data_IF_724290697614
#
_entry.id   IF_724290697614
#
_cell.length_a   1.000
_cell.length_b   1.000
_cell.length_c   1.000
_cell.angle_alpha   90.00
_cell.angle_beta   90.00
_cell.angle_gamma   90.00
#
_symmetry.space_group_name_H-M   'P 1'
#
loop_
_entity.id
_entity.type
_entity.pdbx_description
1 polymer ?
#
# COMPACT_ATOMS: atom_id res chain seq x y z
N UNK A 1 13.72 -21.92 -18.38
CA UNK A 1 12.18 -21.13 -18.87
C UNK A 1 11.69 -22.24 -20.37
N UNK A 2 10.57 -22.37 -19.81
CA UNK A 2 9.47 -23.27 -21.29
C UNK A 2 9.33 -22.02 -21.60
N UNK A 3 9.33 -22.17 -22.84
CA UNK A 3 8.51 -21.61 -23.97
C UNK A 3 7.24 -21.95 -23.44
N UNK A 4 6.69 -20.39 -23.61
CA UNK A 4 4.47 -21.17 -23.74
C UNK A 4 4.04 -20.62 -22.16
N UNK A 5 4.86 -20.52 -21.15
CA UNK A 5 4.56 -19.73 -19.69
C UNK A 5 4.02 -18.01 -19.79
N UNK A 6 2.76 -18.36 -19.32
CA UNK A 6 2.15 -16.77 -18.91
C UNK A 6 2.83 -16.13 -17.65
N UNK A 7 2.90 -15.05 -17.90
CA UNK A 7 3.78 -13.84 -16.76
C UNK A 7 3.12 -14.20 -15.45
N UNK A 8 2.07 -14.59 -14.94
CA UNK A 8 1.43 -15.20 -14.13
C UNK A 8 2.45 -16.51 -13.66
N UNK A 9 2.21 -17.20 -14.42
CA UNK A 9 2.75 -18.43 -14.43
C UNK A 9 4.25 -18.72 -13.86
N UNK A 10 5.10 -17.04 -14.80
CA UNK A 10 6.58 -17.21 -14.41
C UNK A 10 6.95 -16.55 -13.41
N UNK A 11 5.91 -15.82 -12.63
CA UNK A 11 5.90 -15.26 -11.55
C UNK A 11 5.86 -16.10 -10.22
N UNK A 12 4.72 -16.87 -10.12
CA UNK A 12 4.65 -18.23 -9.73
C UNK A 12 6.01 -18.98 -9.45
N UNK A 13 6.17 -19.38 -10.72
CA UNK A 13 7.46 -20.06 -10.77
C UNK A 13 8.71 -19.61 -10.31
N UNK A 14 8.95 -18.06 -10.62
CA UNK A 14 10.05 -17.17 -9.88
C UNK A 14 9.74 -17.07 -8.56
N UNK A 15 8.74 -16.79 -7.34
CA UNK A 15 8.48 -17.10 -6.15
C UNK A 15 8.95 -18.23 -5.50
N UNK A 16 8.44 -19.33 -6.63
CA UNK A 16 8.47 -21.01 -5.93
C UNK A 16 10.45 -21.12 -5.75
N UNK A 17 11.34 -20.68 -6.73
CA UNK A 17 12.38 -20.84 -6.89
C UNK A 17 12.97 -19.82 -5.52
N UNK A 18 12.80 -18.92 -5.29
CA UNK A 18 13.38 -17.96 -3.90
C UNK A 18 13.83 -18.29 -3.15
N UNK A 19 15.07 -18.75 -2.35
CA UNK A 19 15.52 -19.29 -1.20
C UNK A 19 15.51 -17.88 -0.35
N UNK A 20 14.41 -18.31 0.68
CA UNK A 20 14.11 -17.60 2.11
C UNK A 20 13.20 -16.80 1.44
N UNK A 21 11.87 -16.83 0.78
CA UNK A 21 10.98 -16.54 0.21
C UNK A 21 9.83 -16.90 1.46
N UNK A 22 9.61 -16.01 2.19
CA UNK A 22 8.42 -16.42 3.17
C UNK A 22 7.24 -15.83 2.69
N UNK A 23 6.07 -16.52 2.82
CA UNK A 23 4.49 -16.68 2.90
C UNK A 23 3.88 -16.03 4.18
N UNK A 24 3.84 -14.93 4.28
CA UNK A 24 3.24 -14.08 5.20
C UNK A 24 1.60 -14.64 4.86
N UNK A 25 0.95 -14.79 6.19
CA UNK A 25 -0.67 -14.70 6.66
C UNK A 25 -0.94 -13.81 7.53
N UNK A 26 -0.09 -13.09 8.03
CA UNK A 26 -0.63 -11.86 8.71
C UNK A 26 -0.48 -10.49 8.14
N UNK A 27 -0.71 -9.66 8.23
CA UNK A 27 -0.69 -8.40 7.46
C UNK A 27 -1.38 -7.23 8.53
N UNK A 28 -0.91 -5.63 8.38
CA UNK A 28 -0.88 -4.45 9.16
C UNK A 28 -2.57 -4.32 8.60
N UNK A 29 -3.76 -3.93 9.50
CA UNK A 29 -5.11 -3.30 9.45
C UNK A 29 -5.79 -4.05 9.68
N UNK A 30 -7.19 -3.94 9.80
CA UNK A 30 -8.78 -4.84 10.01
C UNK A 30 -8.05 -4.60 11.75
N UNK A 31 -7.60 -3.09 11.94
CA UNK A 31 -7.94 -2.24 13.48
C UNK A 31 -9.22 -2.33 13.97
N UNK A 32 -10.09 -2.56 13.59
CA UNK A 32 -11.62 -2.16 14.56
C UNK A 32 -11.46 -0.66 14.53
N UNK A 33 -11.15 0.18 14.23
CA UNK A 33 -10.74 1.81 14.36
C UNK A 33 -10.90 2.17 12.92
N UNK A 34 -11.78 2.94 12.23
CA UNK A 34 -11.66 3.44 10.58
C UNK A 34 -10.79 4.76 10.58
N UNK A 35 -10.25 5.53 11.74
CA UNK A 35 -9.76 6.32 11.90
C UNK A 35 -8.16 5.92 11.80
N UNK A 36 -7.91 5.22 12.81
CA UNK A 36 -6.53 4.55 12.40
C UNK A 36 -6.51 3.73 10.91
N UNK A 37 -7.54 2.86 10.06
CA UNK A 37 -7.31 2.42 9.02
C UNK A 37 -6.90 3.79 7.53
N UNK A 38 -7.71 5.19 7.79
CA UNK A 38 -7.38 6.43 7.13
C UNK A 38 -6.50 7.00 7.54
N UNK A 39 -5.93 6.89 8.72
CA UNK A 39 -4.68 7.42 8.87
C UNK A 39 -3.50 6.73 8.23
N UNK A 40 -3.55 5.74 8.45
CA UNK A 40 -2.22 4.33 7.90
C UNK A 40 -2.36 4.63 6.38
N UNK A 41 -3.58 4.59 5.14
CA UNK A 41 -3.41 4.58 4.03
C UNK A 41 -2.83 6.31 3.64
N UNK A 42 -3.17 7.36 4.05
CA UNK A 42 -2.74 8.56 4.31
C UNK A 42 -1.15 8.44 4.09
N UNK A 43 -0.99 8.16 5.74
CA UNK A 43 0.90 8.29 5.96
C UNK A 43 1.41 7.54 5.03
N UNK A 44 1.04 5.76 4.72
CA UNK A 44 2.26 5.30 3.83
C UNK A 44 2.48 5.74 2.49
N UNK A 45 2.23 6.86 2.49
CA UNK A 45 2.32 7.62 0.82
C UNK A 45 3.81 7.61 1.13
N UNK A 46 4.99 7.85 0.34
CA UNK A 46 6.46 8.73 -0.04
C UNK A 46 6.45 8.41 1.61
N UNK A 47 6.80 7.46 2.09
CA UNK A 47 7.17 7.28 3.57
C UNK A 47 8.17 5.55 3.87
N UNK A 48 8.96 5.84 4.58
CA UNK A 48 9.35 4.80 5.79
C UNK A 48 8.18 4.36 6.32
N UNK A 49 7.16 2.91 6.07
CA UNK A 49 6.52 2.77 7.21
C UNK A 49 6.71 2.47 8.54
N UNK A 50 7.64 1.59 8.67
CA UNK A 50 8.18 1.01 9.85
C UNK A 50 8.42 2.03 11.06
N UNK A 51 9.13 3.41 9.99
CA UNK A 51 10.08 4.12 11.05
C UNK A 51 9.25 5.48 11.34
N UNK A 52 8.28 5.90 10.36
CA UNK A 52 7.42 7.19 10.27
C UNK A 52 5.84 6.56 10.61
N UNK A 53 5.12 5.61 10.08
CA UNK A 53 4.14 5.55 10.31
C UNK A 53 3.45 4.66 11.26
N UNK A 54 4.34 3.10 11.35
CA UNK A 54 3.01 2.05 12.31
C UNK A 54 4.00 2.69 14.11
N UNK A 55 4.24 3.31 14.29
CA UNK A 55 4.22 3.64 15.68
C UNK A 55 2.76 4.54 15.85
N UNK A 56 2.78 5.57 14.69
CA UNK A 56 1.66 6.82 14.60
C UNK A 56 0.00 5.92 14.98
N UNK A 57 -0.05 4.65 14.13
CA UNK A 57 -1.28 3.93 14.05
C UNK A 57 -1.10 3.39 15.26
N UNK A 58 -0.29 3.03 16.39
CA UNK A 58 0.07 2.20 17.57
C UNK A 58 -0.67 3.30 18.28
N UNK A 59 -0.20 4.88 18.09
CA UNK A 59 -0.60 5.94 19.15
C UNK A 59 -2.24 6.43 19.03
N UNK A 60 -2.58 6.33 17.37
CA UNK A 60 -4.18 6.37 17.50
C UNK A 60 -4.54 5.98 18.42
N UNK A 61 -4.13 4.36 18.19
CA UNK A 61 -5.03 2.90 18.53
C UNK A 61 -4.82 2.95 19.84
N UNK A 62 -4.32 3.57 20.75
CA UNK A 62 -3.93 3.55 22.23
C UNK A 62 -4.50 5.23 22.51
N UNK A 63 -4.38 6.15 21.94
CA UNK A 63 -4.81 7.57 22.71
C UNK A 63 -6.56 7.56 21.96
N UNK A 64 -6.67 7.17 21.24
CA UNK A 64 -8.30 7.61 20.50
C UNK A 64 -9.51 6.00 20.93
N UNK A 65 -8.71 5.43 21.95
CA UNK A 65 -9.11 3.63 21.88
C UNK A 65 -10.96 3.33 21.52
N UNK A 66 -11.52 5.00 22.12
CA UNK A 66 -13.02 4.82 22.01
C UNK A 66 -13.97 5.34 20.64
N UNK A 67 -12.88 5.82 19.93
CA UNK A 67 -13.38 6.83 18.82
C UNK A 67 -13.62 6.15 17.68
N UNK A 68 -13.54 4.83 17.62
CA UNK A 68 -13.61 3.83 16.45
C UNK A 68 -14.46 4.08 15.24
N UNK A 69 -15.49 4.63 15.38
CA UNK A 69 -16.44 5.19 14.22
C UNK A 69 -15.66 6.60 13.39
N UNK A 70 -16.50 6.81 12.57
CA UNK A 70 -15.94 8.14 11.57
C UNK A 70 -16.68 8.99 12.29
N UNK A 71 -18.02 8.81 12.51
CA UNK A 71 -19.13 9.60 13.41
C UNK A 71 -17.99 10.25 14.41
N UNK A 72 -17.51 9.48 15.79
CA UNK A 72 -16.47 9.56 16.68
C UNK A 72 -15.33 10.24 16.43
N UNK A 73 -14.67 9.75 15.33
CA UNK A 73 -13.62 10.43 14.40
C UNK A 73 -13.77 11.78 14.33
N UNK A 74 -15.15 12.38 14.32
CA UNK A 74 -16.04 13.72 13.15
C UNK A 74 -15.89 14.35 14.68
N UNK A 75 -16.49 14.08 15.51
CA UNK A 75 -16.40 14.60 16.86
C UNK A 75 -15.07 14.69 17.28
N UNK A 76 -13.92 14.05 17.35
CA UNK A 76 -12.50 14.31 18.01
C UNK A 76 -12.28 15.35 16.81
N UNK A 77 -12.26 15.29 15.71
CA UNK A 77 -11.55 16.59 14.74
C UNK A 77 -12.54 18.12 15.16
N UNK A 78 -13.29 18.16 15.87
CA UNK A 78 -14.35 19.47 16.38
C UNK A 78 -13.04 19.84 17.43
N UNK A 79 -12.38 19.07 18.38
CA UNK A 79 -11.81 19.26 19.09
C UNK A 79 -10.23 19.36 18.39
N UNK A 80 -9.29 18.63 18.21
CA UNK A 80 -8.26 18.65 17.72
C UNK A 80 -7.93 18.50 16.23
N UNK A 81 -7.04 19.24 15.48
CA UNK A 81 -6.74 19.01 14.42
C UNK A 81 -6.16 17.68 13.91
N UNK A 82 -6.17 17.72 12.50
CA UNK A 82 -6.12 16.77 11.45
C UNK A 82 -4.20 16.31 11.78
N UNK A 83 -3.76 17.17 11.83
CA UNK A 83 -2.54 17.62 12.23
C UNK A 83 -1.85 16.81 13.47
N UNK A 84 -2.54 17.06 14.40
CA UNK A 84 -2.82 16.12 16.01
C UNK A 84 -3.15 15.20 15.84
N UNK A 85 -4.23 15.03 15.40
CA UNK A 85 -4.56 13.41 15.28
C UNK A 85 -4.08 12.70 14.70
N UNK A 86 -3.05 12.89 13.57
CA UNK A 86 -2.05 12.51 12.90
C UNK A 86 -0.53 12.40 13.37
N UNK A 87 -0.35 13.06 14.02
CA UNK A 87 1.00 13.43 14.76
C UNK A 87 2.25 13.77 13.38
N UNK A 88 1.32 14.67 12.35
CA UNK A 88 2.37 15.06 11.20
C UNK A 88 2.46 16.71 11.19
N UNK A 89 4.08 16.88 11.02
CA UNK A 89 4.17 18.13 10.51
C UNK A 89 3.91 18.25 8.96
N UNK A 90 3.38 19.17 8.40
CA UNK A 90 2.79 19.53 7.40
C UNK A 90 1.32 19.59 7.22
N UNK A 91 1.25 20.06 5.74
CA UNK A 91 -0.49 20.26 5.47
C UNK A 91 -0.81 19.18 4.78
N UNK A 92 -0.14 18.78 3.84
CA UNK A 92 -0.51 17.78 3.19
C UNK A 92 -1.25 16.55 3.26
N UNK A 93 -0.71 15.98 4.22
CA UNK A 93 -1.49 15.04 4.59
C UNK A 93 -2.55 15.26 5.29
N UNK A 94 -2.62 16.13 6.86
CA UNK A 94 -3.68 16.31 7.13
C UNK A 94 -5.05 16.64 6.08
N UNK A 95 -4.45 17.48 4.70
CA UNK A 95 -6.05 17.93 4.27
C UNK A 95 -6.28 16.72 3.30
N UNK A 96 -5.23 16.07 3.14
CA UNK A 96 -5.60 14.73 2.27
C UNK A 96 -6.56 13.80 3.28
N UNK A 97 -6.17 13.76 4.35
CA UNK A 97 -7.13 12.49 5.29
C UNK A 97 -8.07 13.64 6.09
N UNK A 98 -8.38 15.09 6.05
CA UNK A 98 -9.75 15.49 6.21
C UNK A 98 -10.67 15.19 4.70
N UNK A 99 -10.56 15.52 3.59
CA UNK A 99 -11.05 15.57 2.27
C UNK A 99 -11.42 13.21 2.38
N UNK A 100 -10.97 12.82 2.68
CA UNK A 100 -10.74 11.45 2.52
C UNK A 100 -12.19 11.39 3.73
N UNK A 101 -12.54 11.94 4.82
CA UNK A 101 -13.00 11.83 6.10
C UNK A 101 -14.29 11.94 5.38
N UNK A 102 -14.46 13.82 4.93
CA UNK A 102 -15.06 14.02 4.19
C UNK A 102 -16.33 13.40 3.54
N UNK A 103 -15.46 12.52 1.73
CA UNK A 103 -16.01 11.55 1.46
C UNK A 103 -16.56 10.85 2.25
N UNK A 104 -16.03 10.26 2.88
CA UNK A 104 -16.62 8.29 3.06
C UNK A 104 -18.15 9.01 4.25
N UNK A 105 -17.55 10.16 4.82
CA UNK A 105 -18.90 10.31 5.66
C UNK A 105 -20.20 11.05 4.48
N UNK A 106 -20.23 11.28 3.64
CA UNK A 106 -20.93 11.54 2.56
C UNK A 106 -21.62 10.37 2.29
N UNK A 107 -20.76 9.26 1.80
CA UNK A 107 -21.15 8.26 1.25
C UNK A 107 -21.73 7.24 2.27
N UNK A 108 -21.74 7.33 3.58
CA UNK A 108 -22.67 6.73 4.87
C UNK A 108 -21.74 5.95 5.11
N UNK A 109 -20.58 5.69 4.63
CA UNK A 109 -18.95 4.68 5.53
C UNK A 109 -19.23 5.09 7.02
N UNK A 110 -19.39 4.60 8.48
CA UNK A 110 -19.07 4.98 9.65
C UNK A 110 -17.74 3.61 10.06
N UNK A 111 -17.97 2.62 9.49
CA UNK A 111 -17.31 1.37 10.44
C UNK A 111 -15.53 0.99 9.61
N UNK A 112 -14.74 0.30 10.30
CA UNK A 112 -14.27 -0.29 8.96
C UNK A 112 -15.20 -1.57 7.82
N UNK A 113 -16.41 -2.09 8.61
CA UNK A 113 -17.08 -2.79 7.67
C UNK A 113 -17.98 -1.97 6.63
N UNK A 114 -18.03 -0.94 6.75
CA UNK A 114 -18.78 -0.35 5.90
C UNK A 114 -18.21 -0.34 5.02
N UNK A 115 -16.52 0.64 5.17
CA UNK A 115 -15.85 0.97 4.45
C UNK A 115 -15.25 -0.91 3.45
N UNK A 116 -15.27 -1.70 4.02
CA UNK A 116 -15.26 -2.77 3.55
C UNK A 116 -16.10 -3.37 2.16
N UNK A 117 -17.30 -3.26 2.57
CA UNK A 117 -18.50 -2.79 2.03
C UNK A 117 -18.29 -1.87 0.63
N UNK A 118 -18.06 -0.66 1.26
CA UNK A 118 -18.20 0.22 -0.06
C UNK A 118 -16.89 0.00 -1.09
N UNK A 119 -15.60 0.01 -0.65
CA UNK A 119 -14.43 -0.45 -1.43
C UNK A 119 -14.61 -1.06 -2.77
N UNK A 120 -14.89 -2.06 -2.47
CA UNK A 120 -15.27 -2.68 -4.14
C UNK A 120 -15.71 -2.23 -5.03
N UNK A 121 -16.54 -1.39 -5.25
CA UNK A 121 -17.23 -0.75 -6.10
C UNK A 121 -16.43 0.42 -7.31
N UNK A 122 -16.71 0.40 -8.30
CA UNK A 122 -15.88 0.97 -8.97
C UNK A 122 -16.14 2.57 -8.92
N UNK A 123 -17.04 2.76 -8.75
CA UNK A 123 -17.75 4.47 -8.38
C UNK A 123 -16.61 4.66 -6.75
N UNK A 124 -16.18 3.72 -5.83
CA UNK A 124 -15.62 4.12 -4.98
C UNK A 124 -14.09 4.69 -5.01
N UNK A 125 -13.61 3.73 -5.88
CA UNK A 125 -12.31 4.18 -6.70
C UNK A 125 -11.96 5.28 -7.49
N UNK A 126 -13.39 5.82 -8.63
CA UNK A 126 -13.37 6.96 -8.91
C UNK A 126 -13.58 8.12 -8.04
N UNK A 127 -14.58 8.15 -7.05
CA UNK A 127 -14.42 9.05 -5.79
C UNK A 127 -12.98 9.06 -4.87
N UNK A 128 -12.18 7.88 -4.44
CA UNK A 128 -11.34 8.59 -4.41
C UNK A 128 -10.33 9.19 -4.27
N UNK A 129 -10.11 8.90 -5.91
CA UNK A 129 -8.97 9.26 -7.15
C UNK A 129 -9.53 10.56 -7.26
N UNK A 130 -10.26 11.15 -7.16
CA UNK A 130 -11.01 13.06 -6.94
C UNK A 130 -10.12 13.57 -5.68
N UNK A 131 -9.86 12.70 -5.11
CA UNK A 131 -9.08 13.23 -3.52
C UNK A 131 -7.59 13.90 -3.66
N UNK A 132 -6.81 14.50 -3.93
CA UNK A 132 -5.66 14.90 -4.06
C UNK A 132 -4.70 13.94 -3.08
N UNK A 133 -3.84 14.05 -4.44
CA UNK A 133 -2.40 12.65 -3.71
C UNK A 133 -2.88 10.94 -3.25
N UNK A 134 -4.35 10.97 -3.87
CA UNK A 134 -5.04 9.53 -3.54
C UNK A 134 -4.95 8.87 -4.98
N UNK A 135 -3.74 8.12 -5.21
CA UNK A 135 -3.80 7.23 -6.56
C UNK A 135 -4.36 5.78 -6.12
N UNK A 136 -4.30 5.11 -7.53
CA UNK A 136 -4.51 3.61 -7.74
C UNK A 136 -4.28 3.08 -6.10
N UNK A 137 -2.55 3.11 -6.27
CA UNK A 137 -2.09 2.89 -5.07
C UNK A 137 -2.82 2.42 -3.89
N UNK A 138 -3.22 3.88 -3.38
CA UNK A 138 -3.44 4.26 -2.11
C UNK A 138 -5.25 3.70 -1.66
N UNK A 139 -6.11 3.43 -2.94
CA UNK A 139 -6.93 2.99 -2.91
C UNK A 139 -7.50 1.53 -2.62
N UNK A 140 -6.13 0.55 -3.48
CA UNK A 140 -5.95 -0.81 -3.27
C UNK A 140 -5.27 -0.88 -1.97
N UNK A 141 -4.50 -0.33 -1.13
CA UNK A 141 -3.97 -0.29 -0.04
C UNK A 141 -5.17 -0.20 1.07
N UNK A 142 -6.02 0.60 1.08
CA UNK A 142 -7.62 1.16 1.68
C UNK A 142 -7.84 -0.49 1.29
N UNK A 143 -7.90 -0.60 0.62
CA UNK A 143 -9.09 -2.52 0.68
C UNK A 143 -7.80 -3.29 1.14
N UNK A 144 -6.89 -3.55 1.23
CA UNK A 144 -5.89 -4.23 2.17
C UNK A 144 -6.45 -3.89 3.60
N UNK A 145 -6.05 -2.96 3.98
CA UNK A 145 -6.01 -2.12 5.34
C UNK A 145 -7.79 -3.07 5.67
N UNK A 146 -8.66 -3.08 5.13
CA UNK A 146 -9.35 -3.91 5.19
C UNK A 146 -10.12 -5.24 5.05
N UNK A 147 -9.12 -5.72 5.08
CA UNK A 147 -8.88 -7.38 4.68
C UNK A 147 -9.55 -7.61 3.23
N UNK A 148 -9.55 -7.02 2.05
CA UNK A 148 -10.13 -7.31 0.76
C UNK A 148 -8.69 -7.92 -0.10
N UNK A 149 -8.80 -8.92 -0.59
CA UNK A 149 -7.55 -9.48 -1.18
C UNK A 149 -7.11 -8.63 -2.35
N UNK A 150 -6.18 -7.45 -1.77
CA UNK A 150 -5.75 -6.47 -3.24
C UNK A 150 -4.53 -6.73 -3.17
N UNK A 151 -3.43 -6.28 -4.04
CA UNK A 151 -2.09 -5.76 -4.10
C UNK A 151 -2.00 -4.35 -4.52
N UNK A 152 -1.52 -3.82 -3.53
CA UNK A 152 -0.85 -1.99 -3.78
C UNK A 152 0.12 -2.21 -4.47
N UNK A 153 0.09 -2.01 -5.88
CA UNK A 153 1.28 -2.46 -6.90
C UNK A 153 2.47 -0.83 -6.67
N UNK A 154 3.67 -0.61 -5.98
CA UNK A 154 4.27 -0.06 -5.47
C UNK A 154 5.29 -0.33 -6.06
N UNK A 155 6.96 0.42 -5.85
CA UNK A 155 7.80 0.19 -6.62
C UNK A 155 8.43 -1.33 -6.06
N UNK A 156 8.34 -1.67 -4.76
CA UNK A 156 9.05 -2.47 -4.80
C UNK A 156 8.14 -4.16 -5.48
N UNK A 157 6.89 -4.01 -5.62
CA UNK A 157 5.91 -4.82 -6.34
C UNK A 157 7.01 -4.80 -7.91
N UNK A 158 6.46 -3.79 -8.24
CA UNK A 158 7.54 -3.59 -9.55
C UNK A 158 8.33 -4.35 -10.18
N UNK A 159 9.51 -3.73 -8.96
CA UNK A 159 11.46 -3.94 -8.83
C UNK A 159 10.59 -5.73 -9.08
N UNK A 160 9.85 -6.43 -8.06
CA UNK A 160 10.29 -7.75 -7.89
C UNK A 160 9.47 -8.26 -9.01
N UNK A 161 8.62 -8.10 -9.77
CA UNK A 161 8.11 -8.13 -11.22
C UNK A 161 9.08 -7.99 -12.30
N UNK A 162 10.39 -6.96 -12.22
CA UNK A 162 11.11 -6.90 -13.01
C UNK A 162 12.02 -8.18 -12.28
N UNK A 163 12.88 -8.30 -11.70
CA UNK A 163 13.52 -8.95 -11.48
C UNK A 163 13.19 -10.55 -11.65
N UNK A 164 11.51 -10.91 -11.74
CA UNK A 164 11.30 -12.36 -12.27
C UNK A 164 11.19 -12.07 -13.42
N UNK A 165 11.63 -11.46 -14.18
CA UNK A 165 12.00 -11.33 -16.03
C UNK A 165 10.76 -10.63 -16.60
N UNK A 166 9.43 -10.21 -15.85
CA UNK A 166 8.44 -9.85 -16.19
C UNK A 166 8.00 -8.95 -17.35
N UNK A 167 9.24 -7.87 -16.77
CA UNK A 167 9.29 -6.16 -17.19
C UNK A 167 8.19 -5.47 -16.50
N UNK A 168 8.37 -4.22 -17.10
CA UNK A 168 7.29 -3.23 -17.17
C UNK A 168 5.95 -2.87 -17.28
N UNK A 169 4.77 -3.15 -16.78
CA UNK A 169 3.49 -3.05 -17.19
C UNK A 169 2.86 -1.43 -16.67
N UNK A 170 1.69 -1.52 -17.09
CA UNK A 170 0.64 -0.36 -16.14
C UNK A 170 0.33 -1.29 -15.05
N UNK A 171 -0.22 -0.16 -14.27
CA UNK A 171 -0.81 -0.33 -12.96
C UNK A 171 -1.61 -1.69 -13.29
N UNK A 172 -2.82 -1.74 -14.14
CA UNK A 172 -3.91 -2.98 -13.65
C UNK A 172 -2.89 -3.79 -13.83
N UNK A 173 -2.22 -3.89 -15.21
CA UNK A 173 -2.39 -5.56 -15.99
C UNK A 173 -1.02 -5.84 -14.80
N UNK A 174 -0.37 -4.86 -14.03
CA UNK A 174 0.94 -5.03 -13.34
C UNK A 174 0.01 -6.02 -12.08
N UNK A 175 -1.04 -5.42 -11.59
CA UNK A 175 -1.83 -5.74 -10.11
C UNK A 175 -2.43 -7.19 -10.68
N UNK A 176 -2.94 -7.27 -12.09
CA UNK A 176 -3.90 -8.71 -12.56
C UNK A 176 -2.88 -9.71 -12.28
N UNK A 177 -1.55 -9.49 -12.61
CA UNK A 177 -0.56 -10.27 -13.03
C UNK A 177 -0.06 -11.12 -11.57
N UNK A 178 0.51 -10.08 -10.55
CA UNK A 178 0.67 -10.67 -9.17
C UNK A 178 -0.59 -11.15 -8.43
N UNK A 179 -2.04 -10.62 -8.91
CA UNK A 179 -3.82 -11.47 -8.63
C UNK A 179 -3.28 -12.85 -8.86
N UNK A 180 -3.41 -12.98 -10.52
CA UNK A 180 -3.40 -14.24 -10.87
C UNK A 180 -2.28 -15.04 -10.23
N UNK A 181 -0.89 -14.63 -10.03
CA UNK A 181 -0.02 -15.16 -10.03
C UNK A 181 -0.43 -15.99 -8.06
N UNK A 182 -1.04 -14.98 -7.21
CA UNK A 182 -1.30 -15.23 -6.01
C UNK A 182 -2.14 -16.67 -6.29
N UNK A 183 -3.41 -16.72 -6.77
CA UNK A 183 -4.48 -17.61 -7.12
C UNK A 183 -3.80 -19.18 -7.47
N UNK A 184 -2.92 -18.93 -8.73
CA UNK A 184 -2.08 -20.06 -8.91
C UNK A 184 -1.43 -20.86 -7.46
N UNK A 185 -0.71 -19.83 -6.64
CA UNK A 185 -0.04 -20.40 -5.18
C UNK A 185 -1.16 -20.35 -4.35
N UNK A 186 -2.41 -20.87 -4.34
CA UNK A 186 -3.28 -20.64 -3.23
C UNK A 186 -3.21 -19.50 -2.14
N UNK A 187 -2.70 -18.84 -2.56
CA UNK A 187 -2.19 -17.34 -1.62
C UNK A 187 -3.76 -16.30 -1.57
N UNK A 188 -4.03 -15.74 -0.18
CA UNK A 188 -4.00 -14.67 -0.54
C UNK A 188 -3.48 -13.50 -1.48
N UNK A 189 -3.64 -12.38 -2.08
CA UNK A 189 -3.50 -11.36 -2.77
C UNK A 189 -2.75 -10.73 -2.16
N UNK A 190 -3.21 -10.10 -0.57
CA UNK A 190 -2.82 -9.14 0.31
C UNK A 190 -1.61 -9.60 1.04
N UNK A 191 -2.05 -11.01 1.33
CA UNK A 191 -0.70 -11.81 1.82
C UNK A 191 0.72 -11.81 0.72
N UNK A 192 -0.10 -12.07 -0.21
CA UNK A 192 1.28 -12.00 -1.48
C UNK A 192 1.93 -10.83 -1.55
N UNK A 193 1.11 -9.82 -1.44
CA UNK A 193 1.68 -8.21 -1.94
C UNK A 193 2.49 -7.73 -0.17
N UNK A 194 2.21 -8.28 0.58
CA UNK A 194 2.99 -8.16 1.61
C UNK A 194 4.56 -8.95 2.02
N UNK A 195 4.14 -10.18 1.46
CA UNK A 195 4.98 -11.06 1.37
C UNK A 195 6.47 -10.48 0.36
N UNK A 196 6.06 -9.99 -1.03
CA UNK A 196 6.81 -9.80 -1.69
C UNK A 196 7.47 -7.98 -1.19
N UNK A 197 6.36 -7.14 -0.31
CA UNK A 197 7.14 -6.12 -0.17
C UNK A 197 8.02 -6.46 0.96
N UNK A 198 8.30 -7.63 2.12
CA UNK A 198 8.80 -7.84 3.15
C UNK A 198 9.91 -8.20 2.40
N UNK A 199 10.39 -9.10 1.52
CA UNK A 199 11.46 -9.84 0.48
C UNK A 199 12.44 -8.40 -0.52
N UNK A 200 11.01 -7.89 -0.61
CA UNK A 200 11.87 -6.70 -1.48
C UNK A 200 13.06 -5.20 -0.38
N UNK A 201 12.23 -5.02 0.63
CA UNK A 201 12.22 -4.49 1.80
C UNK A 201 13.84 -4.78 2.31
N UNK A 202 13.89 -6.75 2.45
CA UNK A 202 15.16 -6.77 3.06
C UNK A 202 16.52 -7.02 2.50
N UNK A 203 16.10 -6.47 1.16
CA UNK A 203 17.37 -6.50 0.35
C UNK A 203 17.96 -7.86 -0.28
N UNK A 204 17.29 -9.24 -0.41
CA UNK A 204 17.48 -10.51 -0.73
C UNK A 204 17.25 -10.53 -2.08
N UNK A 205 16.98 -10.13 -2.68
CA UNK A 205 16.32 -10.03 -4.47
C UNK A 205 17.37 -10.83 -5.25
N UNK A 206 17.36 -12.32 -5.26
CA UNK A 206 18.08 -12.55 -6.09
C UNK A 206 17.44 -12.95 -7.31
N UNK A 207 18.43 -12.45 -8.56
CA UNK A 207 17.86 -12.44 -9.94
C UNK A 207 18.60 -14.21 -10.56
N UNK A 208 17.91 -14.85 -11.25
CA UNK A 208 17.67 -16.02 -11.60
C UNK A 208 18.56 -16.15 -12.78
N UNK A 209 20.18 -16.62 -12.69
CA UNK A 209 21.32 -17.27 -13.56
C UNK A 209 22.38 -16.50 -13.36
N UNK A 210 22.81 -16.81 -11.99
CA UNK A 210 24.10 -17.18 -11.73
C UNK A 210 25.56 -16.25 -12.10
N UNK A 211 24.87 -14.93 -11.78
CA UNK A 211 25.96 -13.73 -11.74
C UNK A 211 26.16 -13.01 -10.60
N UNK A 212 26.73 -12.85 -9.17
CA UNK A 212 26.35 -12.25 -8.09
C UNK A 212 26.31 -10.60 -9.00
N UNK A 213 25.67 -10.01 -9.52
CA UNK A 213 25.44 -8.42 -9.92
C UNK A 213 24.93 -7.62 -8.89
N UNK A 214 25.96 -6.95 -8.48
CA UNK A 214 26.25 -5.76 -7.61
C UNK A 214 24.08 -5.08 -7.47
N UNK A 215 24.17 -5.04 -5.96
CA UNK A 215 22.31 -4.46 -5.88
C UNK A 215 21.87 -3.57 -6.74
N UNK A 216 21.63 -4.46 -7.60
CA UNK A 216 20.92 -3.37 -8.91
C UNK A 216 19.72 -3.64 -8.99
N UNK A 217 19.05 -4.53 -8.30
CA UNK A 217 17.25 -4.27 -8.26
C UNK A 217 16.43 -3.44 -7.31
N UNK A 218 17.08 -3.40 -6.47
CA UNK A 218 17.00 -2.06 -5.57
C UNK A 218 17.45 -0.94 -5.15
N UNK A 219 18.07 -0.63 -5.97
CA UNK A 219 18.70 0.91 -5.53
C UNK A 219 18.10 1.64 -6.63
N UNK A 220 17.70 1.56 -7.87
CA UNK A 220 17.75 2.39 -9.09
C UNK A 220 16.45 2.63 -8.59
N UNK A 221 15.56 2.80 -7.48
CA UNK A 221 14.51 2.95 -7.33
C UNK A 221 14.58 4.93 -6.35
N UNK A 222 15.36 4.90 -5.66
CA UNK A 222 16.01 6.12 -5.39
C UNK A 222 16.57 7.38 -5.61
N UNK A 223 17.02 7.35 -6.52
CA UNK A 223 17.23 8.37 -7.64
C UNK A 223 16.68 9.00 -8.41
N UNK A 224 15.82 9.50 -7.71
CA UNK A 224 15.13 11.09 -7.88
C UNK A 224 15.14 11.93 -6.74
N UNK A 225 15.88 12.66 -6.56
CA UNK A 225 16.40 13.76 -5.31
C UNK A 225 17.86 14.17 -5.57
N UNK A 226 17.86 15.15 -6.77
CA UNK A 226 19.08 15.56 -7.05
C UNK A 226 18.77 16.58 -8.53
N UNK A 227 19.25 17.60 -8.65
CA UNK A 227 19.30 18.59 -9.48
C UNK A 227 17.66 19.67 -10.18
N UNK A 228 17.33 20.43 -9.69
CA UNK A 228 17.50 21.67 -10.20
C UNK A 228 17.49 22.70 -9.16
N UNK A 229 18.78 23.25 -8.67
CA UNK A 229 18.63 24.76 -8.19
C UNK A 229 19.53 25.65 -9.44
N UNK A 230 18.74 27.01 -8.92
CA UNK A 230 19.18 27.89 -9.87
C UNK A 230 18.65 28.32 -10.68
N UNK A 231 18.08 30.14 -10.80
CA UNK A 231 17.53 31.33 -11.80
C UNK A 231 16.12 31.07 -11.44
N UNK A 232 15.14 32.15 -10.95
CA UNK A 232 16.28 33.54 -10.92
C UNK A 232 16.05 34.34 -9.92
N UNK A 233 16.97 36.10 -9.70
CA UNK A 233 16.35 36.53 -8.96
C UNK A 233 15.46 37.24 -9.28
#
# INVERSE_FOLDING_TARGET
MTEGSTEPERLAIYIKSLPGFEKYTQIDGNYGHVGAALADAVLQSNNDYERNVRHRIARIRKMYARETSLQDLKQLLQRITAAEFLDWNGTRKPATFLDLVGLLGREGVNTEDDLRKWLPGEESSTKLREIHFIGPKTVDYLRILVGLPFAAMDRHLLGFLECAGIGKFNYARSQEIVHRAADLLGLDRAHLDHSIWRYMKGGKAAVPGGTRLHLGCARSADRRKSHSAKLFR
#
